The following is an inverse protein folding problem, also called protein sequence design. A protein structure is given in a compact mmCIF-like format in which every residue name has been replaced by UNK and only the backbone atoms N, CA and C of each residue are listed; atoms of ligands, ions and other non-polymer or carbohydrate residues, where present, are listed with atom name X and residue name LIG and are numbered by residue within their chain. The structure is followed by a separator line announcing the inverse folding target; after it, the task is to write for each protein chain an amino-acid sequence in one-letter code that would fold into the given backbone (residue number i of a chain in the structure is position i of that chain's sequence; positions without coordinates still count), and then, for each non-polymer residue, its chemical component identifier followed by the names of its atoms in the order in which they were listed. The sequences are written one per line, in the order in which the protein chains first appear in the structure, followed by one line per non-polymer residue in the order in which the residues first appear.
data_IF_930040743177
#
_entry.id   IF_930040743177
#
_cell.length_a   1.000
_cell.length_b   1.000
_cell.length_c   1.000
_cell.angle_alpha   90.00
_cell.angle_beta   90.00
_cell.angle_gamma   90.00
#
_symmetry.space_group_name_H-M   'P 1'
#
loop_
_entity.id
_entity.type
_entity.pdbx_description
1 polymer ?
#
# COMPACT_ATOMS: atom_id res chain seq x y z
N UNK A 1 4.36 -14.72 -10.17
CA UNK A 1 3.55 -14.61 -10.47
C UNK A 1 3.28 -13.54 -11.67
N UNK A 2 1.98 -14.13 -12.12
CA UNK A 2 1.29 -13.20 -14.24
C UNK A 2 0.78 -12.32 -13.02
N UNK A 3 1.10 -10.85 -13.36
CA UNK A 3 0.67 -9.54 -13.59
C UNK A 3 -0.37 -9.28 -15.06
N UNK A 4 -0.53 -9.98 -15.90
CA UNK A 4 -1.37 -9.40 -16.83
C UNK A 4 -2.83 -10.04 -16.78
N UNK A 5 -3.75 -9.82 -15.95
CA UNK A 5 -5.04 -9.89 -15.36
C UNK A 5 -5.80 -9.37 -16.59
N UNK A 6 -7.21 -10.05 -16.99
CA UNK A 6 -8.19 -9.03 -17.12
C UNK A 6 -8.51 -8.40 -16.53
N UNK A 7 -9.45 -7.01 -17.15
CA UNK A 7 -9.86 -6.05 -16.60
C UNK A 7 -11.45 -5.89 -16.79
N UNK A 8 -11.82 -5.06 -15.98
CA UNK A 8 -13.57 -4.96 -16.48
C UNK A 8 -13.43 -4.37 -18.09
N UNK A 9 -12.43 -3.49 -18.37
CA UNK A 9 -12.65 -3.77 -20.08
C UNK A 9 -12.31 -4.92 -21.17
N UNK A 10 -11.99 -5.63 -20.42
CA UNK A 10 -11.97 -7.19 -21.49
C UNK A 10 -13.07 -7.88 -21.28
N UNK A 11 -14.19 -7.65 -20.75
CA UNK A 11 -15.23 -8.71 -20.58
C UNK A 11 -16.45 -7.45 -20.62
N UNK A 12 -17.79 -8.19 -21.31
CA UNK A 12 -18.63 -7.65 -21.51
C UNK A 12 -19.78 -7.46 -20.55
N UNK A 13 -19.47 -6.28 -19.85
CA UNK A 13 -20.93 -6.05 -18.72
C UNK A 13 -22.25 -5.87 -18.75
N UNK A 14 -22.73 -5.58 -20.11
CA UNK A 14 -24.12 -5.04 -20.33
C UNK A 14 -25.37 -5.88 -19.88
N UNK A 15 -26.54 -5.31 -18.84
CA UNK A 15 -27.08 -6.00 -17.83
C UNK A 15 -26.58 -7.20 -17.37
N UNK A 16 -25.55 -7.48 -17.03
CA UNK A 16 -24.84 -8.01 -15.61
C UNK A 16 -24.76 -7.47 -14.86
N UNK A 17 -25.16 -8.65 -13.52
CA UNK A 17 -24.90 -8.09 -12.43
C UNK A 17 -23.37 -8.46 -11.62
N UNK A 18 -23.04 -7.07 -11.44
CA UNK A 18 -21.67 -7.10 -10.77
C UNK A 18 -21.10 -6.75 -9.87
N UNK A 19 -20.69 -7.98 -8.95
CA UNK A 19 -20.30 -7.62 -7.68
C UNK A 19 -18.93 -7.11 -7.52
N UNK A 20 -18.19 -5.74 -7.58
CA UNK A 20 -17.48 -4.83 -7.33
C UNK A 20 -16.84 -4.60 -5.61
N UNK A 21 -15.74 -5.35 -5.58
CA UNK A 21 -14.96 -5.00 -4.42
C UNK A 21 -14.57 -3.82 -4.16
N UNK A 22 -14.65 -2.88 -3.35
CA UNK A 22 -14.00 -1.80 -3.16
C UNK A 22 -13.33 -1.36 -1.78
N UNK A 23 -12.32 -0.69 -1.48
CA UNK A 23 -11.98 -0.67 -0.27
C UNK A 23 -12.85 1.20 0.30
N UNK A 24 -13.62 0.69 0.84
CA UNK A 24 -14.59 2.03 1.67
C UNK A 24 -14.03 1.80 3.32
N UNK A 25 -12.92 1.55 3.53
CA UNK A 25 -12.35 1.86 4.80
C UNK A 25 -11.98 3.01 5.16
N UNK A 26 -12.79 4.11 5.16
CA UNK A 26 -12.98 5.32 5.59
C UNK A 26 -12.41 5.84 6.59
N UNK A 27 -11.61 6.88 7.06
CA UNK A 27 -11.83 7.57 8.51
C UNK A 27 -13.03 7.81 9.16
N UNK A 28 -13.30 7.67 10.41
CA UNK A 28 -14.49 7.99 10.74
C UNK A 28 -14.47 9.22 11.97
N UNK A 29 -14.90 9.96 12.59
CA UNK A 29 -14.54 10.34 13.20
C UNK A 29 -16.45 11.16 14.30
N UNK A 30 -16.69 10.80 15.19
CA UNK A 30 -18.17 10.81 15.47
C UNK A 30 -19.30 10.35 14.85
N UNK A 31 -18.71 9.49 14.01
CA UNK A 31 -19.77 8.84 12.62
C UNK A 31 -20.02 9.41 11.47
N UNK A 32 -18.71 10.26 11.32
CA UNK A 32 -18.86 11.67 9.87
C UNK A 32 -17.15 10.97 9.44
N UNK A 33 -17.52 10.78 7.99
CA UNK A 33 -16.17 10.70 7.30
C UNK A 33 -14.87 11.76 7.13
N UNK A 34 -14.10 11.35 7.52
CA UNK A 34 -13.05 12.46 7.89
C UNK A 34 -12.17 12.77 6.57
N UNK A 35 -12.06 12.02 5.79
CA UNK A 35 -11.36 11.23 3.83
C UNK A 35 -12.36 10.62 3.51
N UNK A 36 -12.98 10.92 2.25
CA UNK A 36 -13.68 10.30 1.49
C UNK A 36 -12.73 9.70 0.28
N UNK A 37 -11.17 9.86 0.46
CA UNK A 37 -10.31 9.67 -1.22
C UNK A 37 -10.20 8.33 -1.01
N UNK A 38 -10.37 7.32 -0.44
CA UNK A 38 -11.00 5.68 -0.87
C UNK A 38 -12.10 5.70 -1.80
N UNK A 39 -13.11 6.60 -0.98
CA UNK A 39 -14.36 6.67 -2.26
C UNK A 39 -14.21 7.07 -3.51
N UNK A 40 -13.65 7.97 -3.52
CA UNK A 40 -13.24 9.08 -4.83
C UNK A 40 -12.34 8.06 -5.85
N UNK A 41 -11.63 7.55 -5.17
CA UNK A 41 -10.55 6.81 -6.27
C UNK A 41 -11.29 5.59 -6.50
N UNK A 42 -12.49 5.08 -5.98
CA UNK A 42 -13.46 3.73 -6.77
C UNK A 42 -14.11 4.46 -7.98
N UNK A 43 -14.32 5.82 -8.10
CA UNK A 43 -15.34 5.96 -8.62
C UNK A 43 -15.22 6.04 -9.74
N UNK A 44 -13.75 6.06 -11.10
CA UNK A 44 -13.78 5.72 -11.98
C UNK A 44 -14.41 4.17 -12.49
N UNK A 45 -13.71 3.24 -11.43
CA UNK A 45 -14.53 1.92 -11.98
C UNK A 45 -15.75 1.98 -11.91
N UNK A 46 -16.41 2.62 -10.79
CA UNK A 46 -18.08 2.23 -10.69
C UNK A 46 -18.29 3.24 -11.92
N UNK A 47 -18.12 4.31 -12.13
CA UNK A 47 -18.53 5.08 -13.04
C UNK A 47 -19.11 4.39 -14.23
N UNK A 48 -17.54 3.56 -14.84
CA UNK A 48 -17.47 2.69 -15.91
C UNK A 48 -18.63 1.34 -15.45
N UNK A 49 -18.48 0.84 -15.01
CA UNK A 49 -19.57 -0.15 -14.76
C UNK A 49 -21.16 0.45 -14.84
N UNK A 50 -21.52 1.62 -14.46
CA UNK A 50 -22.75 2.42 -14.65
C UNK A 50 -22.62 2.61 -16.07
N UNK A 51 -21.90 3.13 -17.12
CA UNK A 51 -21.88 3.67 -18.02
C UNK A 51 -21.65 2.04 -19.46
N UNK A 52 -21.64 0.82 -19.01
CA UNK A 52 -21.25 -0.15 -19.56
C UNK A 52 -23.13 -0.94 -19.30
N UNK A 53 -23.81 -0.11 -18.97
CA UNK A 53 -25.13 -0.72 -18.26
C UNK A 53 -25.14 -2.03 -17.44
N UNK A 54 -24.12 -2.27 -16.54
CA UNK A 54 -24.43 -3.11 -15.52
C UNK A 54 -25.14 -2.77 -14.30
N UNK A 55 -25.53 -4.12 -14.09
CA UNK A 55 -26.34 -3.68 -12.49
C UNK A 55 -25.36 -3.85 -11.37
N UNK A 56 -25.19 -3.08 -10.93
CA UNK A 56 -23.87 -2.76 -9.30
C UNK A 56 -24.01 -2.88 -8.08
N UNK A 57 -23.49 -3.99 -7.97
CA UNK A 57 -23.32 -4.57 -6.39
C UNK A 57 -22.23 -3.85 -5.53
N UNK A 58 -22.01 -3.02 -4.80
CA UNK A 58 -20.59 -2.66 -4.38
C UNK A 58 -20.52 -3.31 -3.09
N UNK A 59 -19.23 -4.35 -2.47
CA UNK A 59 -19.17 -4.22 -1.09
C UNK A 59 -17.54 -4.02 -1.02
N UNK A 60 -17.71 -3.89 0.52
CA UNK A 60 -16.64 -3.30 1.01
C UNK A 60 -16.41 -4.12 2.73
N UNK A 61 -15.55 -3.77 3.53
CA UNK A 61 -15.20 -3.55 5.05
C UNK A 61 -15.37 -2.33 5.35
N UNK A 62 -15.44 -2.16 6.51
CA UNK A 62 -14.72 -1.04 7.19
C UNK A 62 -14.76 -1.37 9.17
N UNK A 63 -13.75 -1.21 9.41
CA UNK A 63 -12.80 -1.85 10.62
C UNK A 63 -12.85 -3.09 10.84
N UNK A 64 -12.84 -3.08 12.15
CA UNK A 64 -12.37 -4.77 13.00
C UNK A 64 -13.85 -5.66 13.36
N UNK A 65 -14.75 -4.85 13.33
CA UNK A 65 -15.92 -5.53 14.14
C UNK A 65 -16.09 -6.98 14.65
N UNK A 66 -15.51 -7.95 13.77
CA UNK A 66 -14.95 -9.32 14.24
C UNK A 66 -16.57 -10.28 14.47
N UNK A 67 -17.11 -10.14 13.36
CA UNK A 67 -18.26 -10.45 13.00
C UNK A 67 -19.33 -10.68 13.76
N UNK A 68 -19.76 -9.56 14.47
CA UNK A 68 -20.28 -8.96 14.87
C UNK A 68 -21.18 -7.05 14.41
N UNK A 69 -22.38 -7.50 14.59
CA UNK A 69 -22.83 -6.04 14.34
C UNK A 69 -22.37 -5.26 14.89
N UNK A 70 -22.16 -3.86 14.28
CA UNK A 70 -21.85 -2.80 14.87
C UNK A 70 -22.02 -1.15 14.33
N UNK A 71 -22.84 -0.83 14.71
CA UNK A 71 -23.82 0.36 14.31
C UNK A 71 -22.87 1.52 13.49
N UNK A 72 -21.62 1.49 14.78
CA UNK A 72 -20.45 2.62 14.24
C UNK A 72 -20.01 2.08 12.97
N UNK A 73 -19.91 1.14 12.60
CA UNK A 73 -19.13 0.68 11.69
C UNK A 73 -20.00 0.23 10.47
N UNK A 74 -21.06 0.37 9.94
CA UNK A 74 -21.74 0.45 9.18
C UNK A 74 -21.72 1.29 7.53
N UNK A 75 -21.61 0.86 6.16
CA UNK A 75 -21.48 1.38 5.11
C UNK A 75 -22.47 2.52 4.87
N UNK A 76 -23.34 2.73 5.85
CA UNK A 76 -24.23 3.53 5.58
C UNK A 76 -24.02 4.87 5.03
N UNK A 77 -22.93 5.89 6.19
CA UNK A 77 -22.36 6.89 5.64
C UNK A 77 -21.79 7.07 4.17
N UNK A 78 -21.28 5.67 3.80
CA UNK A 78 -20.63 5.67 2.58
C UNK A 78 -21.24 5.45 1.58
N UNK A 79 -22.86 4.54 1.53
CA UNK A 79 -24.06 4.77 0.62
C UNK A 79 -24.19 6.46 0.62
N UNK A 80 -24.10 6.67 1.42
CA UNK A 80 -24.82 8.81 1.71
C UNK A 80 -23.67 9.20 0.37
N UNK A 81 -22.64 9.35 0.76
CA UNK A 81 -21.55 9.83 -0.21
C UNK A 81 -21.19 9.74 -1.52
N UNK A 82 -21.66 8.33 -1.38
CA UNK A 82 -21.54 8.06 -2.66
C UNK A 82 -22.37 8.38 -3.56
N UNK A 83 -23.69 8.37 -3.56
CA UNK A 83 -25.02 9.25 -4.01
C UNK A 83 -24.91 10.66 -4.20
N UNK A 84 -24.25 11.22 -3.10
CA UNK A 84 -24.01 12.50 -3.38
C UNK A 84 -23.01 12.71 -5.04
N UNK A 85 -21.79 11.57 -4.59
CA UNK A 85 -20.56 12.11 -5.58
C UNK A 85 -21.18 11.42 -7.09
N UNK A 86 -21.68 10.23 -6.83
CA UNK A 86 -22.37 9.87 -8.67
C UNK A 86 -23.53 10.74 -9.14
N UNK A 87 -24.17 11.35 -8.19
CA UNK A 87 -25.21 12.15 -8.73
C UNK A 87 -26.82 11.32 -9.07
N UNK A 88 -26.54 10.30 -8.14
CA UNK A 88 -27.78 8.84 -8.23
C UNK A 88 -27.73 8.59 -6.84
N UNK A 89 -28.75 7.64 -7.01
CA UNK A 89 -29.66 7.01 -5.39
C UNK A 89 -28.59 5.45 -5.30
N UNK A 90 -27.81 5.45 -4.57
CA UNK A 90 -27.33 4.15 -3.96
C UNK A 90 -27.98 3.48 -3.40
N UNK A 91 -28.35 2.14 -3.69
CA UNK A 91 -29.13 1.44 -2.58
C UNK A 91 -28.82 1.06 -1.41
N UNK A 92 -29.00 1.26 0.02
CA UNK A 92 -28.02 -0.08 0.75
C UNK A 92 -29.00 -0.90 1.03
N UNK A 93 -28.47 -1.95 1.46
CA UNK A 93 -28.74 -2.74 1.66
C UNK A 93 -28.75 -3.27 3.26
N UNK A 94 -29.43 -3.91 4.23
CA UNK A 94 -29.82 -3.99 5.32
C UNK A 94 -28.91 -5.55 5.88
N UNK A 95 -28.09 -6.22 5.11
CA UNK A 95 -27.21 -7.19 5.39
C UNK A 95 -25.95 -7.41 4.51
N UNK A 96 -25.24 -8.73 4.32
CA UNK A 96 -24.04 -8.37 3.63
C UNK A 96 -24.65 -9.80 2.45
N UNK A 97 -24.80 -10.74 2.98
CA UNK A 97 -25.24 -11.78 1.94
C UNK A 97 -26.87 -12.19 2.24
N UNK A 98 -27.68 -12.04 2.97
CA UNK A 98 -28.94 -12.71 2.98
C UNK A 98 -29.76 -12.15 2.15
N UNK A 99 -31.58 -12.35 2.96
CA UNK A 99 -32.55 -11.81 2.00
C UNK A 99 -32.59 -10.18 1.83
N UNK A 100 -32.43 -9.44 2.48
CA UNK A 100 -32.18 -8.39 2.02
C UNK A 100 -31.47 -7.94 0.76
N UNK A 101 -30.16 -8.37 0.64
CA UNK A 101 -29.22 -8.21 -0.50
C UNK A 101 -29.51 -9.03 -1.42
N UNK A 102 -30.37 -9.96 -1.34
CA UNK A 102 -30.83 -10.78 -2.27
C UNK A 102 -31.81 -10.55 -3.27
N UNK A 103 -33.26 -10.14 -2.16
CA UNK A 103 -34.08 -8.69 -2.72
C UNK A 103 -33.77 -7.55 -3.85
N UNK A 104 -32.76 -7.37 -2.96
CA UNK A 104 -31.97 -5.52 -3.65
C UNK A 104 -31.81 -5.94 -4.92
N UNK A 105 -30.69 -7.44 -5.15
CA UNK A 105 -30.21 -7.10 -5.93
C UNK A 105 -30.60 -7.69 -7.26
N UNK A 106 -31.76 -8.34 -6.75
CA UNK A 106 -32.65 -8.86 -7.68
C UNK A 106 -33.70 -7.91 -8.44
N UNK A 107 -33.82 -6.77 -7.59
CA UNK A 107 -34.49 -5.52 -7.92
C UNK A 107 -34.08 -4.61 -9.28
N UNK A 108 -32.49 -4.84 -8.93
CA UNK A 108 -31.56 -3.41 -9.91
C UNK A 108 -31.95 -3.65 -11.34
N UNK A 109 -31.83 -2.31 -11.60
CA UNK A 109 -31.79 -2.10 -13.14
C UNK A 109 -30.64 -1.87 -13.49
N UNK A 110 -30.28 -1.93 -15.00
CA UNK A 110 -29.02 -1.29 -15.81
C UNK A 110 -29.03 0.11 -15.25
N UNK A 111 -27.28 0.22 -14.57
CA UNK A 111 -26.53 1.39 -14.25
C UNK A 111 -27.22 1.58 -13.35
N UNK A 112 -28.10 0.66 -12.28
CA UNK A 112 -28.28 1.16 -11.18
C UNK A 112 -27.10 0.50 -9.91
N UNK A 113 -27.19 0.90 -8.95
CA UNK A 113 -26.22 0.83 -8.43
C UNK A 113 -26.26 0.61 -6.38
N UNK A 114 -26.19 -0.34 -5.89
CA UNK A 114 -26.28 -1.06 -4.66
C UNK A 114 -25.18 -0.78 -3.58
N UNK A 115 -25.31 -1.28 -2.28
CA UNK A 115 -23.91 -1.33 -1.28
C UNK A 115 -24.72 -2.42 -0.15
N UNK A 116 -23.82 -3.22 -0.04
CA UNK A 116 -24.03 -3.97 0.61
C UNK A 116 -23.23 -3.53 2.06
N UNK A 117 -24.07 -4.62 2.79
CA UNK A 117 -23.44 -3.82 4.55
C UNK A 117 -21.99 -4.53 4.77
N UNK A 118 -21.54 -4.14 5.94
CA UNK A 118 -19.52 -4.14 5.86
C UNK A 118 -19.65 -5.89 6.10
N UNK A 119 -18.92 -6.25 5.18
CA UNK A 119 -18.57 -7.55 5.12
C UNK A 119 -18.18 -8.22 6.41
N UNK A 120 -17.46 -7.39 6.93
CA UNK A 120 -16.73 -7.84 8.52
C UNK A 120 -17.79 -8.22 9.34
N UNK A 121 -19.24 -7.98 9.65
CA UNK A 121 -20.32 -8.40 10.11
C UNK A 121 -20.36 -9.48 10.05
N UNK A 122 -19.94 -10.25 9.04
CA UNK A 122 -19.81 -12.41 9.20
C UNK A 122 -18.38 -12.55 9.07
N UNK A 123 -18.43 -13.85 10.33
CA UNK A 123 -17.41 -14.19 10.46
C UNK A 123 -16.72 -15.14 9.50
N UNK A 124 -17.67 -15.61 8.93
CA UNK A 124 -16.63 -16.14 7.43
C UNK A 124 -15.83 -15.67 6.60
N UNK A 125 -15.97 -14.27 6.28
CA UNK A 125 -15.48 -13.44 5.83
C UNK A 125 -13.61 -13.02 5.76
N UNK A 126 -13.44 -12.76 7.21
CA UNK A 126 -11.58 -13.59 7.13
C UNK A 126 -11.41 -14.23 6.82
N UNK A 127 -12.18 -15.77 7.09
CA UNK A 127 -11.60 -16.95 7.01
C UNK A 127 -12.01 -17.16 5.69
N UNK A 128 -12.44 -16.70 5.02
CA UNK A 128 -12.49 -17.20 3.31
C UNK A 128 -13.48 -18.43 3.10
N UNK A 129 -14.73 -18.27 3.98
CA UNK A 129 -15.34 -19.25 4.15
C UNK A 129 -16.46 -19.49 3.24
N UNK A 130 -16.18 -20.43 2.43
CA UNK A 130 -16.57 -20.73 1.02
C UNK A 130 -18.64 -20.78 1.05
N UNK A 131 -19.28 -21.26 2.11
CA UNK A 131 -20.74 -20.71 2.90
C UNK A 131 -21.06 -19.33 2.32
N UNK A 132 -19.89 -18.18 2.71
CA UNK A 132 -20.33 -17.07 2.27
C UNK A 132 -19.59 -16.46 0.74
N UNK A 133 -18.79 -16.91 0.65
CA UNK A 133 -18.03 -16.68 -0.84
C UNK A 133 -18.96 -16.96 -1.84
N UNK A 134 -20.13 -18.43 -1.63
CA UNK A 134 -21.09 -18.87 -2.16
C UNK A 134 -22.26 -17.71 -2.42
N UNK A 135 -22.32 -17.27 -1.07
CA UNK A 135 -23.50 -16.58 -0.89
C UNK A 135 -23.31 -15.37 -1.67
N UNK A 136 -22.45 -14.55 -1.32
CA UNK A 136 -21.67 -13.43 -2.16
C UNK A 136 -21.61 -14.05 -3.51
N UNK A 137 -21.46 -14.58 -4.38
CA UNK A 137 -21.45 -15.45 -5.67
C UNK A 137 -22.94 -14.81 -6.24
N UNK A 138 -23.81 -15.70 -5.54
CA UNK A 138 -25.28 -15.97 -5.86
C UNK A 138 -25.85 -14.83 -6.24
N UNK A 139 -25.66 -13.49 -5.91
CA UNK A 139 -26.06 -12.07 -5.69
C UNK A 139 -25.38 -11.57 -7.46
N UNK A 140 -24.37 -12.32 -8.30
CA UNK A 140 -24.13 -11.93 -9.33
C UNK A 140 -23.73 -12.59 -10.03
N UNK A 141 -23.52 -11.93 -11.67
CA UNK A 141 -22.65 -12.68 -12.65
C UNK A 141 -21.46 -13.17 -13.04
N UNK A 142 -20.47 -11.66 -12.36
CA UNK A 142 -19.48 -11.19 -12.81
C UNK A 142 -19.06 -10.76 -11.64
N UNK A 143 -17.68 -10.97 -10.71
CA UNK A 143 -16.78 -10.58 -9.97
C UNK A 143 -16.12 -9.31 -10.50
N UNK A 144 -15.59 -8.32 -9.51
CA UNK A 144 -14.47 -7.43 -10.00
C UNK A 144 -13.57 -6.84 -8.77
N UNK A 145 -12.64 -7.21 -8.20
CA UNK A 145 -11.79 -6.70 -7.60
C UNK A 145 -11.38 -5.25 -7.93
N UNK A 146 -11.51 -4.24 -7.02
CA UNK A 146 -11.04 -3.13 -7.34
C UNK A 146 -10.31 -2.45 -6.08
N UNK A 147 -9.68 -3.92 -4.74
CA UNK A 147 -9.20 -3.46 -3.75
C UNK A 147 -8.04 -3.60 -3.38
N UNK A 148 -6.89 -3.09 -3.75
CA UNK A 148 -5.46 -2.95 -3.76
C UNK A 148 -5.27 -3.77 -2.31
N UNK A 149 -5.56 -2.57 -1.77
CA UNK A 149 -5.14 -2.72 -0.31
C UNK A 149 -5.73 -3.71 0.58
N UNK A 150 -5.96 -4.72 0.14
CA UNK A 150 -6.83 -6.00 1.19
C UNK A 150 -6.15 -6.78 -0.31
N UNK A 151 -6.23 -7.21 -1.10
CA UNK A 151 -5.37 -8.35 -1.80
C UNK A 151 -4.78 -9.08 -1.66
N UNK A 152 -3.98 -8.66 -0.36
CA UNK A 152 -3.00 -9.79 -0.29
C UNK A 152 -3.30 -10.57 0.95
N UNK A 153 -4.76 -10.48 1.46
CA UNK A 153 -5.92 -11.13 2.50
C UNK A 153 -7.09 -12.50 1.67
N UNK A 154 -6.59 -13.60 1.61
CA UNK A 154 -7.50 -14.22 1.23
C UNK A 154 -8.99 -14.22 1.73
N UNK A 155 -9.56 -13.39 1.87
CA UNK A 155 -10.70 -13.00 2.33
C UNK A 155 -12.00 -13.61 1.37
N UNK A 156 -13.40 -13.82 2.10
CA UNK A 156 -14.27 -14.28 0.94
C UNK A 156 -14.55 -13.37 -0.35
N UNK A 157 -14.89 -12.08 0.31
CA UNK A 157 -15.68 -10.95 -0.68
C UNK A 157 -13.99 -10.35 -1.80
N UNK A 158 -13.07 -10.71 -0.91
CA UNK A 158 -11.42 -10.21 -1.96
C UNK A 158 -11.02 -11.56 -2.99
N UNK A 159 -11.05 -12.49 -2.49
CA UNK A 159 -10.50 -13.88 -3.50
C UNK A 159 -11.85 -14.91 -3.27
N UNK A 160 -12.22 -15.25 -2.48
CA UNK A 160 -13.30 -16.62 -2.27
C UNK A 160 -14.53 -16.68 -3.23
N UNK A 161 -15.26 -15.76 -3.58
CA UNK A 161 -16.18 -15.41 -4.91
C UNK A 161 -15.55 -15.74 -6.23
N UNK A 162 -14.15 -15.41 -6.59
CA UNK A 162 -13.67 -15.80 -7.66
C UNK A 162 -13.54 -17.39 -7.80
N UNK A 163 -13.98 -18.27 -6.93
CA UNK A 163 -13.90 -20.04 -6.91
C UNK A 163 -15.75 -19.58 -7.82
N UNK A 164 -16.11 -18.97 -7.56
CA UNK A 164 -17.44 -19.62 -8.02
C UNK A 164 -18.19 -18.14 -9.20
N UNK A 165 -17.37 -17.27 -9.91
CA UNK A 165 -17.24 -16.22 -10.81
C UNK A 165 -16.32 -16.16 -11.36
N UNK A 166 -16.40 -15.80 -12.90
CA UNK A 166 -15.60 -14.84 -13.83
C UNK A 166 -15.29 -13.84 -12.98
N UNK A 167 -14.18 -13.50 -12.78
CA UNK A 167 -13.22 -12.92 -11.74
C UNK A 167 -12.47 -11.62 -13.04
N UNK A 168 -12.31 -10.06 -12.91
CA UNK A 168 -11.04 -9.49 -13.26
C UNK A 168 -11.16 -8.68 -12.28
N UNK A 169 -10.35 -7.55 -12.73
CA UNK A 169 -9.76 -6.09 -11.90
C UNK A 169 -10.50 -4.87 -12.23
N UNK A 170 -11.05 -4.41 -11.30
CA UNK A 170 -11.04 -2.87 -11.78
C UNK A 170 -9.93 -1.81 -12.06
N UNK A 171 -10.09 -0.78 -12.12
CA UNK A 171 -8.63 0.27 -12.58
C UNK A 171 -7.76 0.64 -11.78
N UNK A 172 -7.94 0.53 -10.27
CA UNK A 172 -7.14 0.79 -9.01
C UNK A 172 -6.15 -0.45 -9.29
N UNK A 173 -6.56 -1.95 -9.35
CA UNK A 173 -5.54 -2.91 -9.12
C UNK A 173 -5.05 -3.39 -10.25
N UNK A 174 -5.62 -2.77 -11.88
CA UNK A 174 -5.06 -2.71 -13.20
C UNK A 174 -4.02 -1.92 -12.90
N UNK A 175 -3.84 -0.81 -12.41
CA UNK A 175 -2.86 0.20 -12.60
C UNK A 175 -1.94 -0.15 -11.72
N UNK A 176 -1.95 -0.79 -9.92
CA UNK A 176 -0.85 -1.17 -9.20
C UNK A 176 -0.35 -2.47 -10.02
N UNK A 177 -1.32 -3.29 -10.31
CA UNK A 177 -0.53 -4.29 -11.14
C UNK A 177 0.12 -3.99 -12.39
N UNK A 178 -0.35 -2.93 -12.81
CA UNK A 178 0.30 -2.67 -14.45
C UNK A 178 1.98 -1.99 -14.15
N UNK A 179 1.54 -1.41 -12.85
CA UNK A 179 3.27 -0.17 -12.95
C UNK A 179 3.84 -0.90 -11.80
N UNK A 180 3.42 -1.88 -11.21
CA UNK A 180 4.30 -2.69 -10.00
C UNK A 180 4.99 -3.89 -10.34
N UNK A 181 4.12 -4.24 -11.17
CA UNK A 181 4.59 -5.81 -11.77
C UNK A 181 5.64 -5.42 -12.68
N UNK A 182 5.59 -4.65 -13.57
CA UNK A 182 6.49 -4.14 -14.48
C UNK A 182 7.46 -3.74 -13.57
N UNK A 183 7.71 -3.08 -12.78
CA UNK A 183 9.00 -2.55 -12.20
C UNK A 183 9.84 -3.42 -11.61
N UNK A 184 8.92 -5.05 -11.26
CA UNK A 184 9.44 -6.01 -10.64
C UNK A 184 10.06 -7.17 -11.54
N UNK A 185 9.19 -7.10 -12.93
CA UNK A 185 9.30 -8.14 -13.95
C UNK A 185 10.37 -7.79 -14.94
N UNK A 186 10.24 -6.83 -14.90
CA UNK A 186 11.11 -6.09 -16.57
C UNK A 186 11.37 -4.58 -16.31
N UNK A 187 11.81 -4.20 -15.09
CA UNK A 187 12.57 -2.44 -15.06
C UNK A 187 13.70 -1.96 -16.27
N UNK A 188 12.80 -0.37 -16.28
CA UNK A 188 13.90 0.29 -17.09
C UNK A 188 14.78 0.32 -16.03
N UNK A 189 16.18 0.02 -16.53
CA UNK A 189 17.56 0.16 -15.79
C UNK A 189 18.29 1.47 -15.74
N UNK A 190 18.85 2.13 -15.24
CA UNK A 190 18.61 1.58 -13.55
C UNK A 190 18.02 1.54 -12.52
N UNK A 191 17.79 0.34 -12.20
CA UNK A 191 16.61 -0.03 -11.10
C UNK A 191 17.02 0.46 -9.83
N UNK A 192 16.61 1.22 -9.04
CA UNK A 192 16.85 1.71 -7.62
C UNK A 192 16.00 1.16 -6.82
N UNK A 193 16.22 0.98 -5.68
CA UNK A 193 15.18 0.73 -4.45
C UNK A 193 15.33 1.71 -3.16
N UNK A 194 14.67 1.77 -2.46
CA UNK A 194 14.90 3.15 -1.27
C UNK A 194 14.09 2.57 0.07
N UNK A 195 14.77 1.64 0.46
CA UNK A 195 13.94 1.40 2.18
C UNK A 195 14.10 2.38 3.23
N UNK A 196 13.21 2.19 4.09
CA UNK A 196 13.46 3.23 5.22
C UNK A 196 12.42 2.32 6.11
N UNK A 197 12.28 2.67 7.16
CA UNK A 197 11.43 2.23 8.42
C UNK A 197 12.28 2.15 9.68
N UNK A 198 11.59 2.04 11.25
CA UNK A 198 12.16 1.46 12.26
C UNK A 198 12.65 0.16 12.66
N UNK A 199 12.65 -0.87 11.79
CA UNK A 199 13.23 -2.20 11.82
C UNK A 199 13.33 -2.76 10.73
N UNK A 200 14.52 -3.09 11.02
CA UNK A 200 14.75 -4.14 9.60
C UNK A 200 14.32 -5.77 9.81
N UNK A 201 13.29 -5.94 11.18
CA UNK A 201 12.91 -7.25 11.16
C UNK A 201 11.49 -7.09 10.21
N UNK A 202 11.25 -5.71 10.15
CA UNK A 202 9.48 -5.36 9.45
C UNK A 202 9.83 -5.77 7.54
N UNK A 203 11.11 -5.26 7.20
CA UNK A 203 11.94 -5.63 5.50
C UNK A 203 12.60 -6.38 5.29
N UNK A 204 12.53 -7.96 5.74
CA UNK A 204 13.42 -8.91 5.87
C UNK A 204 13.28 -9.47 4.31
N UNK A 205 11.81 -10.12 4.06
CA UNK A 205 11.68 -10.47 2.76
C UNK A 205 11.71 -9.63 1.32
N UNK A 206 11.41 -8.32 2.10
CA UNK A 206 12.02 -7.14 0.70
C UNK A 206 12.39 -6.84 0.29
N UNK A 207 13.65 -6.64 1.24
CA UNK A 207 15.46 -6.74 0.99
C UNK A 207 15.94 -7.44 0.05
N UNK A 208 15.66 -9.34 1.04
CA UNK A 208 16.19 -10.19 0.15
C UNK A 208 15.85 -10.27 -1.29
N UNK A 209 13.96 -9.81 -1.73
CA UNK A 209 13.83 -9.59 -3.07
C UNK A 209 14.11 -8.69 -3.94
N UNK A 210 14.02 -7.59 -3.43
CA UNK A 210 14.71 -6.98 -3.88
C UNK A 210 16.55 -7.09 -4.54
N UNK A 211 17.32 -7.18 -3.97
CA UNK A 211 18.22 -7.46 -3.92
C UNK A 211 18.51 -8.26 -5.17
N UNK A 212 17.77 -9.18 -5.64
CA UNK A 212 17.30 -9.74 -6.84
C UNK A 212 17.37 -9.38 -8.23
N UNK A 213 16.82 -7.76 -7.87
CA UNK A 213 16.28 -7.39 -9.17
C UNK A 213 16.77 -5.92 -9.29
N UNK A 214 17.38 -5.56 -8.20
CA UNK A 214 17.61 -3.57 -8.24
C UNK A 214 19.32 -3.71 -8.56
N UNK A 215 19.96 -2.55 -9.36
CA UNK A 215 21.05 -2.06 -9.63
C UNK A 215 21.72 -1.56 -8.35
N UNK A 216 20.97 -0.55 -7.53
CA UNK A 216 20.98 -0.36 -6.30
C UNK A 216 20.17 -0.03 -5.16
N UNK A 217 20.44 -0.71 -4.20
CA UNK A 217 19.49 -0.57 -2.78
C UNK A 217 20.26 -0.12 -2.03
N UNK A 218 19.42 1.40 -1.61
CA UNK A 218 19.28 2.64 -0.57
C UNK A 218 18.89 2.14 1.13
N UNK A 219 19.26 2.21 1.91
CA UNK A 219 18.67 1.56 3.17
C UNK A 219 18.87 2.98 4.30
N UNK A 220 18.01 3.59 4.59
CA UNK A 220 17.53 4.42 5.36
C UNK A 220 16.82 4.70 6.49
N UNK A 221 16.46 5.12 7.37
CA UNK A 221 15.83 5.17 8.77
C UNK A 221 16.27 4.90 9.95
N UNK A 222 15.53 4.10 11.04
CA UNK A 222 16.18 3.62 12.25
C UNK A 222 16.78 1.88 11.34
N UNK A 223 16.07 1.02 10.57
CA UNK A 223 16.68 -0.42 10.17
C UNK A 223 18.46 0.06 9.93
N UNK A 224 18.62 1.04 9.39
CA UNK A 224 19.74 1.05 8.95
C UNK A 224 20.79 1.32 9.99
N UNK A 225 20.55 1.91 11.27
CA UNK A 225 22.05 1.44 12.38
C UNK A 225 22.25 -0.24 12.53
N UNK A 226 21.50 -1.16 12.17
CA UNK A 226 21.69 -2.49 12.46
C UNK A 226 22.39 -2.95 11.50
N UNK A 227 22.38 -2.62 9.75
CA UNK A 227 23.19 -2.72 9.23
C UNK A 227 24.87 -1.75 9.41
N UNK A 228 24.51 -0.72 9.71
CA UNK A 228 25.66 -0.38 10.69
C UNK A 228 26.38 -0.74 11.70
N UNK A 229 26.05 -1.36 12.27
CA UNK A 229 26.44 -1.92 13.35
C UNK A 229 26.69 -3.71 13.40
N UNK A 230 26.48 -3.73 11.64
CA UNK A 230 27.05 -5.39 11.37
C UNK A 230 28.15 -4.90 10.42
N UNK A 231 28.42 -3.35 10.17
CA UNK A 231 29.82 -3.08 10.20
C UNK A 231 31.03 -2.77 11.35
N UNK A 232 30.76 -3.17 12.28
CA UNK A 232 30.87 -3.23 13.12
C UNK A 232 31.10 -1.46 13.63
N UNK A 233 30.32 -0.45 13.61
CA UNK A 233 30.51 0.45 14.28
C UNK A 233 29.66 0.50 14.83
N UNK A 234 29.89 1.38 16.26
CA UNK A 234 29.17 1.69 17.15
C UNK A 234 27.97 2.82 16.91
N UNK A 235 26.66 2.32 17.44
CA UNK A 235 25.32 3.25 16.85
C UNK A 235 25.07 3.92 18.24
N UNK A 236 25.19 3.96 19.42
CA UNK A 236 24.82 4.35 20.43
C UNK A 236 23.72 3.82 20.89
N UNK A 237 22.44 4.63 21.53
CA UNK A 237 21.35 4.69 21.85
C UNK A 237 20.31 4.16 20.57
N UNK A 238 20.79 4.10 19.36
CA UNK A 238 19.97 4.20 18.13
C UNK A 238 19.44 3.20 17.92
N UNK A 239 18.08 2.97 17.47
CA UNK A 239 17.31 1.53 17.14
C UNK A 239 18.15 0.52 16.82
N UNK A 240 17.89 -0.39 17.31
CA UNK A 240 19.01 -1.65 16.68
C UNK A 240 18.24 -3.11 17.12
N UNK A 241 18.08 -3.81 16.36
CA UNK A 241 17.62 -5.54 16.07
C UNK A 241 18.96 -5.91 16.16
N UNK A 242 19.15 -6.64 17.31
CA UNK A 242 20.27 -7.22 17.27
C UNK A 242 20.66 -8.87 17.14
N UNK A 243 19.21 -9.14 17.05
CA UNK A 243 18.99 -10.64 16.44
C UNK A 243 19.18 -10.66 14.89
N UNK A 244 19.47 -9.81 14.02
CA UNK A 244 19.07 -9.60 13.34
C UNK A 244 20.58 -8.96 12.52
N UNK A 245 21.75 -8.54 13.14
CA UNK A 245 22.95 -8.41 12.61
C UNK A 245 23.51 -9.36 11.71
N UNK A 246 23.31 -10.70 11.88
CA UNK A 246 23.82 -11.99 10.72
C UNK A 246 23.17 -11.51 9.84
N UNK A 247 21.82 -11.19 9.31
CA UNK A 247 20.70 -11.50 8.54
C UNK A 247 21.64 -9.86 7.78
N UNK A 248 21.75 -8.86 8.29
CA UNK A 248 22.31 -7.56 7.73
C UNK A 248 23.73 -7.76 6.83
N UNK A 249 24.46 -8.42 7.68
CA UNK A 249 26.07 -8.99 7.16
C UNK A 249 25.59 -10.26 5.60
N UNK A 250 24.34 -11.25 5.59
CA UNK A 250 24.08 -11.55 4.68
C UNK A 250 23.58 -10.60 3.47
N UNK A 251 23.11 -9.94 3.69
CA UNK A 251 22.67 -9.20 2.27
C UNK A 251 23.23 -8.35 2.09
N UNK A 252 24.71 -8.22 2.89
CA UNK A 252 25.67 -7.25 2.45
C UNK A 252 26.45 -7.58 1.53
N UNK A 253 26.46 -9.14 1.73
CA UNK A 253 27.44 -10.50 1.15
C UNK A 253 26.63 -10.56 -0.51
N UNK A 254 25.42 -10.66 -0.42
CA UNK A 254 24.23 -11.18 -1.59
C UNK A 254 24.84 -9.97 -2.37
N UNK A 255 24.75 -9.02 -1.44
CA UNK A 255 24.29 -7.71 -2.26
C UNK A 255 25.73 -7.79 -3.30
N UNK A 256 26.83 -7.51 -2.88
CA UNK A 256 28.66 -7.48 -3.24
C UNK A 256 28.60 -8.72 -4.52
N UNK A 257 28.04 -10.29 -3.45
CA UNK A 257 28.24 -11.28 -5.07
C UNK A 257 26.99 -11.29 -6.08
N UNK A 258 25.95 -10.50 -6.26
CA UNK A 258 25.24 -10.10 -7.32
C UNK A 258 25.54 -8.52 -8.06
N UNK A 259 26.78 -7.77 -7.34
CA UNK A 259 26.88 -6.61 -8.07
C UNK A 259 26.14 -5.28 -7.77
N UNK A 260 25.47 -5.77 -6.73
CA UNK A 260 24.41 -4.75 -6.49
C UNK A 260 24.74 -3.67 -5.31
N UNK A 261 25.36 -2.43 -5.79
CA UNK A 261 25.25 -1.40 -4.95
C UNK A 261 24.17 -1.14 -3.64
N UNK A 262 24.69 -1.48 -2.59
CA UNK A 262 23.78 -1.31 -1.17
C UNK A 262 24.68 0.32 -0.68
N UNK A 263 24.37 1.18 -0.66
CA UNK A 263 23.99 2.05 -0.24
C UNK A 263 23.91 2.81 1.65
N UNK A 264 24.64 2.44 2.28
CA UNK A 264 23.72 2.67 3.71
C UNK A 264 24.23 4.59 4.20
N UNK A 265 23.23 5.04 4.76
CA UNK A 265 24.17 6.52 5.65
C UNK A 265 25.37 6.23 6.05
N UNK A 266 25.83 7.17 5.23
CA UNK A 266 27.76 7.70 6.09
C UNK A 266 27.76 8.87 6.66
N UNK A 267 26.58 9.28 7.34
CA UNK A 267 26.50 10.70 8.61
C UNK A 267 24.95 10.50 8.03
N UNK A 268 24.80 10.92 9.89
CA UNK A 268 23.47 10.44 10.98
C UNK A 268 23.30 11.96 11.74
N UNK A 269 21.95 12.28 12.09
CA UNK A 269 21.63 13.75 12.62
C UNK A 269 20.94 12.53 13.99
N UNK A 270 21.86 13.58 14.75
CA UNK A 270 21.64 12.17 16.51
C UNK A 270 21.43 13.24 17.46
N UNK A 271 20.71 12.76 18.13
CA UNK A 271 20.31 13.56 19.67
C UNK A 271 20.54 12.70 21.00
N UNK A 272 20.13 13.29 21.87
CA UNK A 272 20.39 12.39 23.42
C UNK A 272 18.93 12.08 23.73
N UNK A 273 17.90 12.18 23.27
CA UNK A 273 16.51 11.76 23.19
C UNK A 273 15.90 11.65 21.98
N UNK A 274 14.82 10.98 22.17
CA UNK A 274 13.63 11.21 21.03
C UNK A 274 12.51 12.17 21.67
N UNK A 275 12.43 12.76 20.08
CA UNK A 275 11.42 13.97 20.63
C UNK A 275 10.62 13.65 21.00
N UNK A 276 9.65 14.42 22.07
CA UNK A 276 8.29 14.26 22.80
C UNK A 276 7.71 15.83 23.33
N UNK A 277 6.40 16.22 22.59
CA UNK A 277 5.99 15.53 21.73
C UNK A 277 6.76 15.24 20.39
N UNK A 278 6.45 14.25 19.46
CA UNK A 278 7.41 13.87 18.43
C UNK A 278 7.37 14.70 17.41
N UNK A 279 6.22 15.95 17.04
CA UNK A 279 6.71 17.02 16.42
C UNK A 279 7.31 18.66 17.17
N UNK A 280 7.86 18.13 18.46
CA UNK A 280 8.18 18.97 19.17
C UNK A 280 9.56 19.52 18.75
N UNK A 281 10.51 20.97 19.47
CA UNK A 281 11.33 20.83 19.58
C UNK A 281 12.79 19.80 19.93
N UNK A 282 13.74 19.76 19.40
CA UNK A 282 14.43 19.10 19.38
C UNK A 282 15.78 19.81 19.31
N UNK A 283 16.83 19.48 20.00
CA UNK A 283 18.38 19.49 19.67
C UNK A 283 19.22 18.63 19.16
N UNK A 284 19.80 18.46 18.01
CA UNK A 284 20.78 17.68 17.15
C UNK A 284 21.59 18.33 16.25
N UNK A 285 22.76 17.17 16.01
CA UNK A 285 24.12 17.57 15.94
C UNK A 285 23.90 16.50 14.19
N UNK A 286 25.23 16.79 13.75
CA UNK A 286 25.30 15.90 12.80
C UNK A 286 26.59 15.17 12.76
N UNK A 287 27.03 13.70 12.85
CA UNK A 287 27.93 13.38 12.89
C UNK A 287 28.20 12.19 11.67
N UNK A 288 29.63 11.84 11.74
CA UNK A 288 29.59 10.54 10.74
C UNK A 288 29.00 9.24 10.76
N UNK A 289 28.75 8.43 10.36
CA UNK A 289 28.22 6.84 10.72
C UNK A 289 29.08 6.39 11.55
N UNK A 290 29.74 6.22 11.51
CA UNK A 290 31.17 5.86 12.58
C UNK A 290 31.23 6.78 13.80
N UNK A 291 30.42 7.40 13.79
CA UNK A 291 31.10 8.19 15.02
C UNK A 291 30.31 9.19 16.03
N UNK A 292 29.06 7.72 15.92
CA UNK A 292 27.68 7.95 16.98
C UNK A 292 27.87 8.05 18.45
N UNK A 293 27.85 9.46 18.85
CA UNK A 293 28.42 9.58 20.74
C UNK A 293 27.20 7.93 21.72
N UNK A 294 27.88 7.67 22.47
CA UNK A 294 27.42 6.26 23.24
C UNK A 294 26.21 6.66 23.58
N UNK A 295 26.06 8.01 23.73
CA UNK A 295 25.26 8.50 24.80
C UNK A 295 23.43 9.36 23.82
N UNK A 296 23.81 9.30 22.42
CA UNK A 296 23.19 9.56 21.68
C UNK A 296 22.31 8.39 20.35
N UNK A 297 21.56 8.47 19.72
CA UNK A 297 20.69 8.15 19.22
C UNK A 297 20.06 8.83 17.78
N UNK A 298 20.92 8.12 16.47
CA UNK A 298 20.22 8.87 15.17
C UNK A 298 18.94 8.89 14.83
N UNK A 299 18.35 9.74 14.36
CA UNK A 299 17.24 10.38 14.07
C UNK A 299 17.13 10.81 12.79
N UNK A 300 17.93 10.79 11.83
CA UNK A 300 17.64 11.15 10.69
C UNK A 300 18.88 10.94 9.58
N UNK A 301 18.87 10.74 8.54
CA UNK A 301 20.41 10.87 7.58
C UNK A 301 20.90 12.31 7.31
N UNK A 302 21.98 12.68 7.65
CA UNK A 302 22.76 13.85 7.56
C UNK A 302 22.94 14.62 5.89
N UNK A 303 23.28 15.32 5.92
CA UNK A 303 23.96 16.06 4.55
C UNK A 303 24.17 15.48 3.28
N UNK A 304 25.78 14.66 4.12
CA UNK A 304 25.76 14.23 2.77
C UNK A 304 25.54 12.46 2.40
N UNK A 305 24.63 12.42 3.09
CA UNK A 305 23.43 10.93 3.00
C UNK A 305 22.56 11.60 2.09
N UNK A 306 21.75 12.81 2.38
CA UNK A 306 21.27 12.92 1.39
C UNK A 306 21.66 13.23 0.19
N UNK A 307 22.76 13.59 -0.10
CA UNK A 307 23.54 14.37 -1.63
C UNK A 307 23.50 12.93 -2.13
N UNK A 308 23.88 11.85 -1.20
CA UNK A 308 24.44 10.56 -2.31
C UNK A 308 23.09 9.82 -2.68
N UNK A 309 21.91 9.70 -1.66
CA UNK A 309 20.68 9.04 -2.10
C UNK A 309 19.96 9.46 -3.01
N UNK A 310 20.37 11.24 -3.19
CA UNK A 310 19.55 11.64 -4.32
C UNK A 310 19.92 11.51 -5.11
N UNK A 311 21.26 11.50 -5.33
CA UNK A 311 22.32 11.36 -6.51
C UNK A 311 21.76 10.09 -7.50
N UNK A 312 21.97 9.11 -6.25
CA UNK A 312 21.66 7.78 -6.93
C UNK A 312 19.89 7.54 -7.90
N UNK A 313 19.38 8.00 -6.76
CA UNK A 313 17.66 8.19 -7.36
C UNK A 313 17.73 9.10 -8.68
N UNK A 314 18.30 10.27 -8.67
CA UNK A 314 18.20 11.02 -10.20
C UNK A 314 18.61 10.95 -11.39
N UNK A 315 19.84 9.21 -11.02
CA UNK A 315 20.24 8.77 -11.91
C UNK A 315 19.73 7.36 -12.63
N UNK A 316 18.59 7.08 -12.27
CA UNK A 316 17.60 6.17 -12.13
C UNK A 316 16.72 6.28 -12.91
N UNK A 317 16.10 4.94 -13.63
CA UNK A 317 15.29 5.12 -14.61
C UNK A 317 14.01 4.54 -14.55
N UNK A 318 14.15 3.92 -13.22
CA UNK A 318 12.88 3.16 -12.51
C UNK A 318 13.41 3.18 -10.56
N UNK A 319 12.60 3.85 -9.65
CA UNK A 319 12.58 4.01 -8.68
C UNK A 319 11.30 2.85 -7.81
N UNK A 320 11.75 2.48 -6.74
CA UNK A 320 10.69 2.18 -5.32
C UNK A 320 11.20 2.70 -4.48
N UNK A 321 10.13 3.55 -3.56
CA UNK A 321 10.43 4.22 -2.49
C UNK A 321 9.81 3.24 -1.17
N UNK A 322 10.19 2.73 -0.32
CA UNK A 322 9.09 2.23 1.19
C UNK A 322 9.86 2.34 2.08
N UNK A 323 9.20 3.80 2.89
CA UNK A 323 9.54 3.83 4.15
C UNK A 323 10.18 5.41 4.75
N UNK A 324 10.25 5.68 5.68
CA UNK A 324 10.70 7.37 5.59
C UNK A 324 11.97 6.95 6.02
N UNK A 325 12.97 8.01 5.89
CA UNK A 325 14.57 8.33 6.24
C UNK A 325 14.94 8.86 7.95
N UNK A 326 14.01 9.07 8.10
CA UNK A 326 14.07 9.27 9.96
C UNK A 326 12.74 9.85 10.39
N UNK A 327 12.54 10.39 11.34
CA UNK A 327 11.22 10.83 12.37
C UNK A 327 10.70 11.91 11.48
N UNK A 328 9.99 11.79 10.51
CA UNK A 328 9.51 12.80 9.47
C UNK A 328 8.45 13.17 9.93
N UNK A 329 8.12 13.37 11.04
CA UNK A 329 6.60 13.59 11.90
C UNK A 329 7.38 15.14 12.25
N UNK A 330 8.91 14.99 12.69
CA UNK A 330 9.43 16.48 13.45
C UNK A 330 9.94 17.08 12.04
N UNK A 331 9.88 18.56 11.99
CA UNK A 331 10.35 19.61 11.54
C UNK A 331 11.73 19.35 11.20
N UNK A 332 12.45 19.30 11.77
CA UNK A 332 13.88 19.22 12.17
C UNK A 332 14.98 18.15 11.82
N UNK A 333 13.91 16.66 11.92
CA UNK A 333 14.15 15.53 11.16
C UNK A 333 13.33 14.86 10.11
N UNK A 334 12.78 15.77 9.77
CA UNK A 334 12.40 14.90 7.80
C UNK A 334 13.32 15.91 6.90
N UNK A 335 14.25 16.57 7.11
CA UNK A 335 15.09 16.61 6.14
C UNK A 335 15.56 15.67 4.89
N UNK A 336 15.67 14.38 5.90
CA UNK A 336 15.85 13.07 4.82
C UNK A 336 15.01 12.60 3.61
N UNK A 337 13.83 12.18 4.33
CA UNK A 337 12.44 12.15 3.70
C UNK A 337 12.37 13.21 2.78
N UNK A 338 11.93 14.51 2.92
CA UNK A 338 11.91 15.68 2.20
C UNK A 338 12.78 15.30 0.62
N UNK A 339 14.37 15.02 1.22
CA UNK A 339 15.39 15.33 0.32
C UNK A 339 14.99 13.76 -1.12
N UNK A 340 14.46 12.61 -0.06
CA UNK A 340 14.27 11.66 -1.36
C UNK A 340 12.96 11.65 -1.79
N UNK A 341 11.83 12.49 -1.49
CA UNK A 341 10.78 12.87 -2.46
C UNK A 341 11.13 14.19 -3.48
N UNK A 342 11.52 14.93 -3.13
CA UNK A 342 12.19 16.16 -3.96
C UNK A 342 13.04 15.46 -4.90
N UNK A 343 14.06 14.19 -4.68
CA UNK A 343 14.92 13.87 -5.40
C UNK A 343 13.93 12.84 -6.17
N UNK A 344 13.07 12.41 -5.90
CA UNK A 344 12.14 11.54 -6.99
C UNK A 344 11.25 12.50 -7.60
N UNK A 345 10.97 13.12 -7.02
CA UNK A 345 9.57 14.30 -7.79
C UNK A 345 10.80 15.12 -8.98
N UNK A 346 11.83 15.22 -8.44
CA UNK A 346 12.76 16.01 -9.83
C UNK A 346 13.55 14.96 -10.75
N UNK A 347 13.06 13.28 -10.94
CA UNK A 347 13.62 12.26 -11.69
C UNK A 347 12.54 12.12 -12.84
N UNK A 348 13.57 12.25 -14.15
CA UNK A 348 12.32 11.53 -15.07
C UNK A 348 12.23 10.01 -15.69
N UNK A 349 12.67 8.88 -13.80
CA UNK A 349 12.15 7.39 -13.66
C UNK A 349 10.77 7.52 -13.60
N UNK A 350 10.70 6.39 -13.56
CA UNK A 350 9.26 5.89 -13.20
C UNK A 350 9.01 5.93 -11.42
N UNK A 351 8.61 7.00 -11.05
CA UNK A 351 9.17 6.58 -10.21
C UNK A 351 7.55 5.54 -8.90
N UNK A 352 7.71 4.92 -7.83
CA UNK A 352 6.84 4.19 -7.46
C UNK A 352 7.05 4.29 -5.32
N UNK A 353 6.31 5.04 -5.18
CA UNK A 353 5.63 5.22 -3.61
C UNK A 353 5.20 4.12 -2.98
N UNK A 354 5.15 3.92 -1.95
CA UNK A 354 4.40 2.36 -1.05
C UNK A 354 4.44 2.53 0.25
N UNK A 355 3.90 2.29 1.06
CA UNK A 355 3.50 2.12 2.35
C UNK A 355 2.73 3.53 2.48
N UNK A 356 2.40 3.41 3.98
CA UNK A 356 1.43 4.58 4.52
C UNK A 356 2.24 6.13 4.87
N UNK A 357 3.68 5.95 5.41
CA UNK A 357 4.17 6.85 5.98
C UNK A 357 4.88 7.51 4.74
N UNK A 358 5.37 6.99 3.61
CA UNK A 358 5.90 7.68 2.45
C UNK A 358 5.06 7.91 1.48
N UNK A 359 4.00 7.80 1.86
CA UNK A 359 2.98 8.23 0.69
C UNK A 359 2.31 9.66 1.56
N UNK A 360 2.12 9.46 2.86
CA UNK A 360 1.90 10.83 3.40
C UNK A 360 2.92 12.00 3.58
N UNK A 361 4.25 11.58 3.32
CA UNK A 361 5.18 12.33 3.45
C UNK A 361 5.45 13.18 2.08
N UNK A 362 4.87 12.10 0.95
CA UNK A 362 4.86 12.53 -0.34
C UNK A 362 3.49 14.11 -0.86
N UNK A 363 2.58 13.79 0.22
CA UNK A 363 1.52 14.49 -0.10
C UNK A 363 1.35 15.35 0.55
N UNK A 364 1.96 15.48 2.24
CA UNK A 364 2.30 16.28 3.17
C UNK A 364 3.30 17.45 2.19
N UNK A 365 4.43 17.33 1.58
CA UNK A 365 5.23 17.90 0.91
C UNK A 365 4.89 18.44 -0.65
N UNK A 366 3.63 18.10 -1.13
CA UNK A 366 3.53 18.61 -2.02
C UNK A 366 3.94 17.82 -3.74
N UNK A 367 4.40 17.05 -3.29
CA UNK A 367 5.03 16.42 -3.99
C UNK A 367 4.25 15.04 -4.88
N UNK A 368 3.11 15.01 -4.27
CA UNK A 368 2.70 13.82 -4.90
C UNK A 368 2.33 13.82 -6.40
N UNK A 369 2.00 14.67 -7.02
CA UNK A 369 1.87 14.99 -8.58
C UNK A 369 2.63 14.85 -9.55
N UNK A 370 4.19 15.18 -9.03
CA UNK A 370 5.38 14.60 -9.81
C UNK A 370 5.68 13.13 -9.30
N UNK A 371 5.22 12.26 -8.60
CA UNK A 371 5.42 10.68 -8.72
C UNK A 371 4.59 10.14 -9.74
N UNK A 372 5.34 8.92 -10.29
CA UNK A 372 4.49 8.58 -11.18
C UNK A 372 3.25 7.59 -10.53
N UNK A 373 3.65 6.46 -9.66
CA UNK A 373 2.54 5.84 -8.54
C UNK A 373 2.63 6.24 -7.49
N UNK A 374 1.64 6.52 -6.64
CA UNK A 374 1.71 6.80 -5.47
C UNK A 374 1.01 5.47 -4.86
N UNK A 375 1.61 3.94 -4.66
CA UNK A 375 0.46 2.89 -4.24
C UNK A 375 -0.43 2.92 -3.08
N UNK A 376 -1.41 2.83 -3.24
CA UNK A 376 -2.54 2.91 -1.79
C UNK A 376 -2.76 1.15 -1.22
N UNK A 377 -2.03 0.71 -1.27
CA UNK A 377 -1.76 -0.55 -0.55
C UNK A 377 -1.17 -1.05 0.58
N UNK A 378 -0.80 -0.22 0.99
CA UNK A 378 -0.29 -0.54 2.38
C UNK A 378 0.56 -2.14 2.43
N UNK A 379 -0.16 -2.77 3.26
CA UNK A 379 0.73 -4.05 3.58
C UNK A 379 0.53 -4.78 2.33
N UNK A 380 -0.68 -4.73 0.98
CA UNK A 380 -0.22 -5.45 -0.39
C UNK A 380 0.87 -4.80 -0.90
N UNK A 381 0.91 -3.94 -1.05
CA UNK A 381 2.26 -3.34 -1.61
C UNK A 381 3.49 -3.27 -0.98
N UNK A 382 3.60 -4.31 0.03
CA UNK A 382 4.72 -4.18 0.97
C UNK A 382 5.19 -5.97 0.46
N UNK A 383 4.10 -6.61 0.77
CA UNK A 383 4.20 -8.03 0.00
C UNK A 383 4.33 -8.32 -1.45
N UNK A 384 3.84 -7.18 -2.20
CA UNK A 384 3.85 -7.19 -3.90
C UNK A 384 5.96 -7.21 -4.01
N UNK A 385 6.01 -6.23 -3.27
CA UNK A 385 7.27 -6.04 -3.14
C UNK A 385 8.50 -7.08 -2.51
N UNK A 386 7.80 -7.75 -2.21
CA UNK A 386 8.41 -9.26 -1.18
C UNK A 386 8.29 -10.62 -2.51
N UNK A 387 7.73 -10.15 -3.07
CA UNK A 387 7.25 -11.04 -4.38
C UNK A 387 6.64 -11.95 -4.33
N UNK A 388 5.64 -12.20 -2.90
CA UNK A 388 4.72 -12.68 -2.67
C UNK A 388 3.72 -12.64 -3.54
N UNK A 389 2.48 -14.02 -3.44
CA UNK A 389 1.64 -14.10 -4.44
C UNK A 389 0.45 -13.37 -3.92
N UNK A 390 -0.02 -12.62 -4.54
CA UNK A 390 -1.28 -12.07 -3.53
C UNK A 390 -2.66 -12.31 -3.81
N UNK A 391 -3.74 -13.06 -3.10
CA UNK A 391 -5.32 -14.13 -3.37
C UNK A 391 -5.78 -12.92 -4.08
N UNK A 392 -6.20 -11.83 -3.89
CA UNK A 392 -6.72 -10.97 -4.57
C UNK A 392 -6.47 -10.45 -5.75
N UNK A 393 -5.28 -10.84 -6.43
CA UNK A 393 -4.97 -10.95 -7.59
C UNK A 393 -4.49 -12.10 -8.32
N UNK A 394 -4.13 -13.13 -7.82
CA UNK A 394 -3.72 -14.76 -8.21
C UNK A 394 -5.44 -15.27 -8.52
N UNK A 395 -6.36 -14.84 -7.80
CA UNK A 395 -7.91 -15.56 -7.65
C UNK A 395 -8.56 -14.83 -9.42
N UNK A 396 -7.47 -13.91 -9.99
CA UNK A 396 -8.25 -12.99 -11.52
C UNK A 396 -7.80 -13.85 -12.75
N UNK A 397 -8.71 -13.63 -13.51
CA UNK A 397 -8.33 -14.35 -15.08
C UNK A 397 -7.19 -13.55 -15.62
N UNK A 398 -6.29 -14.24 -16.12
CA UNK A 398 -5.37 -14.11 -16.69
C UNK A 398 -5.64 -13.94 -18.53
N UNK A 399 -4.72 -12.86 -18.84
CA UNK A 399 -5.41 -12.41 -20.04
C UNK A 399 -5.12 -13.07 -21.07
#
# INVERSE_FOLDING_TARGET
MNYNKKSVRDIDLAGKRVLCRCDFNVPLKEGKITSDKRIVAALPTIQYLIDQGAKVILCSHMGKPKGEWKPELSLGVVAARLSELLGKEVKMAKDVAGEDAKALAASLKDGEVMLLENTRYIKGETKNDPELSRALADLADVFVNDAFGTAHRAHSSTAGVADYLPAVCGFLIEKEIGIMGKALADPERPFVAILGGAKVSDKLNVINNLLEKVDTLIIGGGMAYTFLAAKGYGIGESLFDAEKVDYCKEMMAKAEAKGVKLLLPIDTVVADSFPSPIDGPIDVKTVAADAIPADMQGLDIGEKTRELFAEAAKSAKTVVWNGPMGVFENPTLAKGTIAVAEALAESEAVTIVGGGDSAAACEQLGFADRITHISTGGGASLEFLEGLELPGIACLEDK
#
